data_IF_993630558052
#
_entry.id   IF_993630558052
#
_cell.length_a   1.000
_cell.length_b   1.000
_cell.length_c   1.000
_cell.angle_alpha   90.00
_cell.angle_beta   90.00
_cell.angle_gamma   90.00
#
_symmetry.space_group_name_H-M   'P 1'
#
loop_
_entity.id
_entity.type
_entity.pdbx_description
1 polymer ?
#
# COMPACT_ATOMS: atom_id res chain seq x y z
N UNK A 1 4.08 -12.59 9.33
CA UNK A 1 3.61 -12.28 10.67
C UNK A 1 2.68 -11.11 10.78
N UNK A 2 1.46 -11.36 11.32
CA UNK A 2 0.43 -10.30 11.83
C UNK A 2 0.79 -9.45 12.70
N UNK A 3 0.61 -8.05 12.39
CA UNK A 3 1.18 -7.06 13.11
C UNK A 3 -0.35 -7.12 14.32
N UNK A 4 0.28 -6.87 15.77
CA UNK A 4 -0.71 -6.99 16.50
C UNK A 4 -2.14 -6.06 16.79
N UNK A 5 -2.23 -5.25 15.60
CA UNK A 5 -3.16 -4.56 15.31
C UNK A 5 -4.38 -5.35 14.26
N UNK A 6 -3.87 -6.51 13.23
CA UNK A 6 -4.41 -7.03 12.33
C UNK A 6 -5.60 -8.44 13.29
N UNK A 7 -5.38 -8.48 14.44
CA UNK A 7 -6.07 -9.18 15.26
C UNK A 7 -7.31 -8.43 15.75
N UNK A 8 -7.65 -7.19 15.64
CA UNK A 8 -8.79 -6.60 15.60
C UNK A 8 -9.70 -5.81 14.77
N UNK A 9 -9.48 -5.75 13.40
CA UNK A 9 -9.89 -5.86 12.46
C UNK A 9 -11.34 -6.21 12.66
N UNK A 10 -12.47 -5.21 12.95
CA UNK A 10 -14.08 -5.61 12.72
C UNK A 10 -14.43 -6.48 10.86
N UNK A 11 -15.12 -7.14 11.11
CA UNK A 11 -14.97 -7.96 9.52
C UNK A 11 -15.95 -7.20 8.95
N UNK A 12 -16.55 -5.63 9.53
CA UNK A 12 -17.23 -4.90 8.51
C UNK A 12 -17.02 -3.74 8.60
N UNK A 13 -16.30 -3.58 7.47
CA UNK A 13 -15.92 -2.03 6.92
C UNK A 13 -17.41 -1.35 6.12
N UNK A 14 -18.37 -2.03 6.01
CA UNK A 14 -19.36 -1.47 5.51
C UNK A 14 -20.09 -0.10 6.56
N UNK A 15 -20.27 1.30 5.69
CA UNK A 15 -21.00 2.46 6.28
C UNK A 15 -19.86 2.87 7.09
N UNK A 16 -18.59 2.48 7.09
CA UNK A 16 -17.66 3.55 7.93
C UNK A 16 -16.84 4.40 7.08
N UNK A 17 -16.43 5.17 7.40
CA UNK A 17 -15.69 5.88 7.05
C UNK A 17 -13.97 5.78 7.48
N UNK A 18 -12.38 5.50 6.69
CA UNK A 18 -11.71 5.15 7.61
C UNK A 18 -11.28 5.70 8.59
N UNK A 19 -11.59 7.02 9.01
CA UNK A 19 -11.23 7.29 10.20
C UNK A 19 -12.26 6.97 11.19
N UNK A 20 -13.41 6.88 11.35
CA UNK A 20 -15.05 6.13 11.57
C UNK A 20 -14.55 5.20 12.24
N UNK A 21 -13.99 4.09 11.10
CA UNK A 21 -13.67 2.59 11.58
C UNK A 21 -12.61 2.71 12.91
N UNK A 22 -11.29 3.44 12.56
CA UNK A 22 -9.96 3.70 13.38
C UNK A 22 -10.36 3.56 14.67
N UNK A 23 -11.30 4.70 15.05
CA UNK A 23 -11.95 5.42 16.18
C UNK A 23 -12.66 4.40 16.78
N UNK A 24 -13.23 3.77 16.06
CA UNK A 24 -14.34 2.71 16.99
C UNK A 24 -13.16 0.84 16.79
N UNK A 25 -12.32 0.91 16.10
CA UNK A 25 -11.38 -0.23 16.75
C UNK A 25 -10.29 0.33 17.65
N UNK A 26 -10.18 1.52 18.11
CA UNK A 26 -8.99 2.07 18.78
C UNK A 26 -9.83 2.36 20.29
N UNK A 27 -11.17 2.41 20.53
CA UNK A 27 -11.73 2.50 21.41
C UNK A 27 -11.84 0.73 22.19
N UNK A 28 -11.18 -0.29 20.96
CA UNK A 28 -10.77 -1.52 21.84
C UNK A 28 -10.03 -1.95 23.10
N UNK A 29 -10.06 -2.56 23.88
CA UNK A 29 -8.90 -3.31 24.82
C UNK A 29 -8.01 -3.58 23.94
N UNK A 30 -6.49 -3.43 23.96
CA UNK A 30 -5.39 -3.72 23.61
C UNK A 30 -5.20 -3.05 22.01
N UNK A 31 -5.56 -2.22 21.37
CA UNK A 31 -5.64 -1.52 20.33
C UNK A 31 -4.39 -0.41 20.86
N UNK A 32 -3.31 -0.40 20.06
CA UNK A 32 -1.80 0.69 20.04
C UNK A 32 -2.71 1.63 19.56
N UNK A 33 -2.85 2.78 20.32
CA UNK A 33 -2.76 3.91 19.14
C UNK A 33 -1.47 4.62 18.75
N UNK A 34 -1.15 5.34 17.40
CA UNK A 34 -0.10 5.87 17.17
C UNK A 34 -0.08 7.08 16.69
N UNK A 35 0.39 8.09 16.75
CA UNK A 35 0.22 9.78 16.31
C UNK A 35 0.47 9.61 14.64
N UNK A 36 1.28 8.97 14.20
CA UNK A 36 2.11 8.64 13.05
C UNK A 36 0.47 8.15 11.76
N UNK A 37 0.11 6.90 12.64
CA UNK A 37 -0.90 6.10 12.18
C UNK A 37 -2.20 7.22 11.70
N UNK A 38 -2.54 7.75 13.35
CA UNK A 38 -3.87 9.03 13.05
C UNK A 38 -3.50 9.93 11.71
N UNK A 39 -2.56 10.72 12.45
CA UNK A 39 -2.27 11.56 11.08
C UNK A 39 -2.74 10.76 9.58
N UNK A 40 -2.43 9.60 9.39
CA UNK A 40 -2.28 9.15 8.01
C UNK A 40 -3.85 8.40 7.80
N UNK A 41 -4.62 7.57 8.80
CA UNK A 41 -5.88 7.81 8.81
C UNK A 41 -6.94 8.86 8.16
N UNK A 42 -6.41 10.01 8.75
CA UNK A 42 -6.82 11.41 8.47
C UNK A 42 -7.09 11.76 7.78
N UNK A 43 -6.23 11.65 6.48
CA UNK A 43 -5.60 11.79 5.21
C UNK A 43 -6.26 10.95 4.53
N UNK A 44 -6.14 9.82 4.62
CA UNK A 44 -7.07 8.40 3.99
C UNK A 44 -8.81 9.25 3.81
N UNK A 45 -9.01 9.37 5.40
CA UNK A 45 -10.51 9.80 5.85
C UNK A 45 -10.71 10.99 4.66
N UNK A 46 -10.45 12.09 4.16
CA UNK A 46 -10.10 13.14 3.39
C UNK A 46 -10.25 12.26 1.89
N UNK A 47 -9.19 12.02 1.65
CA UNK A 47 -9.58 11.35 0.54
C UNK A 47 -10.76 10.01 0.30
N UNK A 48 -11.24 9.36 0.89
CA UNK A 48 -12.29 8.64 0.91
C UNK A 48 -13.49 10.11 0.81
N UNK A 49 -13.31 11.32 1.69
CA UNK A 49 -14.44 11.85 1.18
C UNK A 49 -14.64 12.54 0.10
N UNK A 50 -13.55 12.76 -0.30
CA UNK A 50 -13.26 13.51 -2.07
C UNK A 50 -14.08 12.26 -2.70
N UNK A 51 -13.60 11.25 -2.73
CA UNK A 51 -13.85 10.20 -3.46
C UNK A 51 -15.27 9.73 -3.46
N UNK A 52 -15.98 9.95 -2.32
CA UNK A 52 -17.47 9.86 -2.41
C UNK A 52 -18.26 11.11 -3.42
N UNK A 53 -17.79 12.47 -2.96
CA UNK A 53 -18.17 13.57 -3.51
C UNK A 53 -18.01 13.50 -4.68
N UNK A 54 -16.63 12.98 -5.60
CA UNK A 54 -16.39 12.67 -7.12
C UNK A 54 -17.33 11.75 -7.47
N UNK A 55 -17.45 10.50 -6.76
CA UNK A 55 -18.97 9.33 -7.63
C UNK A 55 -20.28 10.02 -7.70
N UNK A 56 -20.57 10.86 -6.70
CA UNK A 56 -22.03 11.55 -6.44
C UNK A 56 -21.72 12.76 -7.76
N UNK A 57 -20.96 13.47 -7.60
CA UNK A 57 -20.92 14.56 -8.47
C UNK A 57 -21.31 13.44 -9.97
N UNK A 58 -20.23 12.42 -10.59
CA UNK A 58 -20.03 11.80 -11.42
C UNK A 58 -21.72 10.94 -11.68
N UNK A 59 -22.56 10.83 -10.78
CA UNK A 59 -23.77 9.56 -11.05
C UNK A 59 -25.00 10.57 -11.14
N UNK A 60 -24.90 11.99 -11.05
CA UNK A 60 -25.83 12.79 -11.24
C UNK A 60 -25.99 13.20 -12.86
N UNK A 61 -27.04 13.23 -13.36
CA UNK A 61 -27.54 12.64 -14.59
C UNK A 61 -27.27 14.10 -15.43
N UNK A 62 -27.61 15.15 -14.41
CA UNK A 62 -27.25 16.88 -14.60
C UNK A 62 -25.79 17.25 -14.21
N UNK A 63 -25.10 15.87 -14.03
CA UNK A 63 -23.56 16.40 -13.89
C UNK A 63 -22.40 16.00 -15.06
N UNK A 64 -22.63 15.51 -15.95
CA UNK A 64 -21.95 15.81 -17.50
C UNK A 64 -22.41 17.49 -18.05
N UNK A 65 -22.33 18.57 -16.72
CA UNK A 65 -22.10 19.68 -16.90
C UNK A 65 -20.55 19.89 -17.47
N UNK A 66 -20.45 20.97 -18.37
CA UNK A 66 -18.89 21.04 -19.11
C UNK A 66 -17.82 21.23 -18.42
N UNK A 67 -17.78 20.83 -16.68
CA UNK A 67 -16.47 20.94 -16.22
C UNK A 67 -16.56 19.26 -16.01
N UNK A 68 -15.76 18.78 -15.88
CA UNK A 68 -15.50 17.64 -15.47
C UNK A 68 -14.97 17.19 -13.88
N UNK A 69 -15.59 17.25 -12.98
CA UNK A 69 -14.88 17.31 -11.51
C UNK A 69 -13.60 17.04 -11.66
N UNK A 70 -12.56 17.89 -10.78
CA UNK A 70 -11.88 17.63 -10.66
C UNK A 70 -11.16 15.97 -9.81
N UNK A 71 -10.22 15.50 -10.29
CA UNK A 71 -10.15 13.75 -10.05
C UNK A 71 -8.98 14.54 -8.35
N UNK A 72 -9.70 13.31 -7.39
CA UNK A 72 -9.05 13.34 -6.08
C UNK A 72 -7.40 12.78 -6.37
N UNK A 73 -6.61 14.40 -5.48
CA UNK A 73 -5.20 13.65 -5.54
C UNK A 73 -5.31 12.32 -4.46
N UNK A 74 -4.63 11.32 -5.04
CA UNK A 74 -3.95 10.27 -4.18
C UNK A 74 -3.35 10.25 -3.41
N UNK A 75 -2.85 9.28 -3.12
CA UNK A 75 -1.41 8.85 -1.67
C UNK A 75 -0.83 8.36 -1.45
N UNK A 76 0.43 8.62 -1.20
CA UNK A 76 1.52 7.69 -1.20
C UNK A 76 2.07 8.06 0.29
N UNK A 77 2.03 6.82 1.21
CA UNK A 77 2.76 6.55 2.42
C UNK A 77 4.05 5.88 2.30
N UNK A 78 5.07 6.43 2.41
CA UNK A 78 5.97 5.80 2.88
C UNK A 78 6.60 5.75 4.72
N UNK A 79 7.90 5.02 4.54
CA UNK A 79 8.03 5.03 6.14
C UNK A 79 9.17 3.34 5.89
N UNK A 80 9.47 3.04 7.36
CA UNK A 80 9.85 1.66 7.49
C UNK A 80 9.24 0.34 7.68
N UNK A 81 9.94 -0.24 7.22
CA UNK A 81 9.09 -1.60 7.85
C UNK A 81 8.52 -1.54 8.99
N UNK A 82 7.28 -2.29 9.01
CA UNK A 82 6.51 -2.39 11.24
C UNK A 82 5.83 -1.44 11.11
N UNK A 83 5.39 -0.07 10.56
CA UNK A 83 5.07 1.12 10.70
C UNK A 83 3.19 0.98 10.63
N UNK A 84 2.79 -0.29 10.50
CA UNK A 84 1.38 -0.29 9.95
C UNK A 84 0.97 0.18 8.69
N UNK A 85 1.20 0.23 8.04
CA UNK A 85 0.84 0.99 6.26
C UNK A 85 -0.26 -0.02 5.78
N UNK A 86 0.38 -1.51 6.12
CA UNK A 86 -0.49 -2.70 5.19
C UNK A 86 -1.96 -2.28 5.77
N UNK A 87 -2.01 -2.40 7.29
CA UNK A 87 -2.99 -1.97 8.09
C UNK A 87 -3.83 -0.75 7.75
N UNK A 88 -3.39 0.31 7.49
CA UNK A 88 -3.83 1.40 6.61
C UNK A 88 -4.66 1.71 5.49
N UNK A 89 -3.92 0.84 4.78
CA UNK A 89 -4.43 0.44 2.76
C UNK A 89 -5.64 -0.62 3.19
N UNK A 90 -5.73 -2.10 4.35
CA UNK A 90 -6.55 -2.97 4.73
C UNK A 90 -8.10 -1.84 5.05
N UNK A 91 -8.15 -1.04 6.06
CA UNK A 91 -8.98 0.38 6.46
C UNK A 91 -9.36 0.87 5.62
N UNK A 92 -8.81 1.57 4.79
CA UNK A 92 -9.06 2.49 3.75
C UNK A 92 -9.76 1.85 2.65
N UNK A 93 -9.30 0.42 1.92
CA UNK A 93 -9.54 -0.20 1.35
C UNK A 93 -10.96 -0.87 1.21
N UNK A 94 -10.92 -1.39 2.65
CA UNK A 94 -12.01 -1.71 3.08
C UNK A 94 -13.32 -1.14 3.18
N UNK A 95 -13.15 0.17 3.64
CA UNK A 95 -14.53 1.16 3.74
C UNK A 95 -14.69 1.98 2.37
N UNK A 96 -14.14 1.22 1.34
CA UNK A 96 -14.06 2.10 0.07
C UNK A 96 -15.06 1.22 -0.82
N UNK A 97 -16.79 2.30 -0.98
CA UNK A 97 -17.52 1.08 -1.57
C UNK A 97 -17.80 1.41 -2.80
N UNK A 98 -16.26 1.13 -3.33
CA UNK A 98 -16.33 1.27 -4.91
C UNK A 98 -16.44 -0.10 -5.61
N UNK A 99 -16.92 -0.67 -6.71
CA UNK A 99 -17.03 -1.60 -7.25
C UNK A 99 -15.72 -1.85 -8.41
N UNK A 100 -15.05 -1.03 -8.34
CA UNK A 100 -13.98 -0.88 -9.95
C UNK A 100 -12.77 -0.46 -8.82
N UNK A 101 -12.65 -1.34 -7.65
CA UNK A 101 -11.27 -1.12 -6.91
C UNK A 101 -10.38 -1.59 -6.60
N UNK A 102 -9.12 -1.53 -7.20
CA UNK A 102 -8.35 -2.82 -7.42
C UNK A 102 -6.62 -2.76 -6.13
N UNK A 103 -6.68 -3.67 -5.32
CA UNK A 103 -5.43 -3.93 -4.64
C UNK A 103 -4.39 -5.10 -4.80
N UNK A 104 -3.09 -4.83 -5.31
CA UNK A 104 -2.12 -5.60 -5.87
C UNK A 104 -0.95 -5.31 -4.85
N UNK A 105 0.12 -5.72 -4.74
CA UNK A 105 1.33 -5.51 -4.53
C UNK A 105 1.97 -5.22 -5.90
N UNK A 106 2.79 -4.51 -5.68
CA UNK A 106 3.32 -3.54 -7.10
C UNK A 106 3.91 -4.56 -7.92
N UNK A 107 4.89 -5.78 -7.39
CA UNK A 107 5.84 -6.35 -8.25
C UNK A 107 4.72 -7.51 -8.95
N UNK A 108 3.65 -7.62 -8.53
CA UNK A 108 2.63 -8.68 -9.00
C UNK A 108 2.20 -7.59 -10.20
N UNK A 109 1.86 -6.13 -10.08
CA UNK A 109 1.52 -5.74 -11.12
C UNK A 109 1.68 -5.51 -12.44
N UNK A 110 3.21 -4.76 -11.68
CA UNK A 110 4.20 -5.46 -12.99
C UNK A 110 4.58 -6.33 -13.78
N UNK A 111 4.83 -7.83 -13.21
CA UNK A 111 4.09 -8.75 -13.89
C UNK A 111 3.29 -8.91 -14.98
N UNK A 112 2.01 -8.61 -14.34
CA UNK A 112 1.04 -8.57 -14.71
C UNK A 112 1.40 -7.93 -16.55
N UNK A 113 1.78 -6.67 -16.10
CA UNK A 113 1.80 -5.74 -17.48
C UNK A 113 2.73 -6.13 -18.30
N UNK A 114 4.12 -6.75 -17.50
CA UNK A 114 4.80 -7.52 -18.65
C UNK A 114 3.95 -8.68 -19.72
N UNK A 115 3.39 -9.21 -18.80
CA UNK A 115 2.60 -10.62 -19.66
C UNK A 115 1.70 -9.81 -20.60
N UNK A 116 0.87 -8.99 -20.00
CA UNK A 116 -0.05 -7.94 -21.48
C UNK A 116 0.62 -7.56 -22.58
N UNK A 117 1.84 -7.05 -22.16
CA UNK A 117 2.50 -6.70 -23.39
C UNK A 117 3.07 -7.30 -24.04
N UNK A 118 3.37 -8.65 -23.71
CA UNK A 118 3.76 -9.76 -24.75
C UNK A 118 2.95 -10.40 -25.33
N UNK A 119 1.60 -10.91 -24.85
CA UNK A 119 0.41 -11.16 -25.73
C UNK A 119 0.17 -9.92 -26.58
N UNK A 120 0.13 -8.85 -26.47
CA UNK A 120 -0.53 -7.78 -27.55
C UNK A 120 0.92 -7.30 -28.40
N UNK A 121 2.25 -7.67 -28.77
CA UNK A 121 3.11 -7.16 -29.46
C UNK A 121 3.11 -7.19 -30.70
N UNK A 122 1.60 -7.51 -31.71
CA UNK A 122 1.30 -7.22 -32.63
C UNK A 122 0.70 -5.70 -33.22
N UNK A 123 0.67 -5.20 -31.26
CA UNK A 123 -0.14 -3.99 -31.85
C UNK A 123 0.38 -2.84 -32.14
N UNK A 124 0.67 -1.67 -32.82
CA UNK A 124 1.26 -0.53 -32.37
C UNK A 124 1.21 0.08 -31.78
N UNK A 125 0.53 0.42 -30.34
CA UNK A 125 0.77 1.06 -29.08
C UNK A 125 0.56 -0.41 -27.99
N UNK A 126 1.04 -1.56 -27.79
CA UNK A 126 0.15 -2.27 -26.62
C UNK A 126 0.20 -1.49 -25.11
N UNK A 127 0.85 -0.63 -24.99
CA UNK A 127 0.44 -0.62 -23.69
C UNK A 127 -0.28 0.54 -23.63
N UNK A 128 -0.99 1.17 -24.50
CA UNK A 128 -2.04 2.15 -24.38
C UNK A 128 -3.45 0.98 -24.41
N UNK A 129 -3.30 0.36 -25.00
CA UNK A 129 -4.05 -1.21 -24.87
C UNK A 129 -4.39 -1.44 -23.68
N UNK A 130 -3.53 -2.15 -23.07
CA UNK A 130 -3.42 -2.70 -21.42
C UNK A 130 -4.03 -1.11 -20.80
N UNK A 131 -3.38 0.15 -20.69
CA UNK A 131 -3.83 1.27 -20.10
C UNK A 131 -5.38 1.04 -19.49
N UNK A 132 -5.78 1.05 -20.94
CA UNK A 132 -7.19 1.27 -21.01
C UNK A 132 -8.34 0.16 -20.77
N UNK A 133 -7.68 -1.15 -21.05
CA UNK A 133 -8.26 -1.94 -19.97
C UNK A 133 -8.16 -1.98 -18.87
N UNK A 134 -7.20 -1.44 -17.87
CA UNK A 134 -6.83 -1.30 -16.54
C UNK A 134 -7.65 -0.31 -15.66
N UNK A 135 -8.10 1.07 -16.81
CA UNK A 135 -8.31 2.05 -16.37
C UNK A 135 -10.17 1.63 -16.64
N UNK A 136 -10.82 1.00 -17.27
CA UNK A 136 -11.87 0.26 -17.33
C UNK A 136 -12.61 -0.60 -16.34
N UNK A 137 -12.14 -1.20 -15.75
CA UNK A 137 -11.78 -2.44 -14.33
C UNK A 137 -11.96 -1.29 -13.44
N UNK A 138 -10.62 -0.42 -13.21
CA UNK A 138 -10.58 0.45 -11.94
C UNK A 138 -10.49 1.66 -12.09
N UNK A 139 -11.22 2.34 -10.95
CA UNK A 139 -11.22 3.46 -9.97
C UNK A 139 -10.47 3.79 -8.89
N UNK A 140 -9.79 3.31 -8.18
CA UNK A 140 -9.02 3.20 -7.33
C UNK A 140 -8.38 1.77 -6.89
N UNK A 141 -7.20 2.56 -7.65
CA UNK A 141 -6.03 1.36 -7.66
C UNK A 141 -4.88 1.47 -6.37
N UNK A 142 -4.90 0.40 -5.62
CA UNK A 142 -3.83 0.32 -4.40
C UNK A 142 -2.63 -0.93 -4.29
N UNK A 143 -1.62 -0.47 -4.26
CA UNK A 143 0.15 -0.91 -4.24
C UNK A 143 0.51 -0.75 -3.11
N UNK A 144 0.12 -2.09 -2.78
CA UNK A 144 1.32 -2.49 -1.26
C UNK A 144 2.31 -2.82 -2.31
N UNK A 145 3.81 -2.10 -0.90
CA UNK A 145 4.77 -2.47 -1.28
C UNK A 145 5.57 -1.69 -2.81
N UNK A 146 5.15 -0.63 -3.13
CA UNK A 146 5.42 0.23 -4.51
C UNK A 146 7.24 0.44 -4.15
N UNK A 147 8.02 -0.05 -5.12
CA UNK A 147 9.31 -0.40 -5.18
C UNK A 147 9.74 -0.91 -6.69
N UNK A 148 10.53 0.33 -6.84
CA UNK A 148 11.32 0.40 -8.54
C UNK A 148 12.59 -0.36 -8.42
N UNK A 149 12.65 -1.56 -9.01
CA UNK A 149 14.27 -2.11 -8.85
C UNK A 149 14.77 -2.22 -10.25
N UNK A 150 13.79 -2.82 -10.89
CA UNK A 150 14.15 -3.24 -12.42
C UNK A 150 13.79 -2.29 -13.52
N UNK A 151 14.82 -2.03 -14.72
CA UNK A 151 14.99 -1.33 -15.43
C UNK A 151 13.39 -1.29 -16.18
N UNK A 152 13.48 -2.30 -16.55
CA UNK A 152 11.99 -2.86 -17.58
C UNK A 152 10.66 -1.76 -16.83
N UNK A 153 10.84 -2.18 -16.01
CA UNK A 153 9.87 -1.57 -14.94
C UNK A 153 9.96 -0.06 -14.73
N UNK A 154 11.08 0.81 -14.42
CA UNK A 154 11.34 2.17 -14.67
C UNK A 154 10.98 2.70 -16.13
N UNK A 155 11.22 2.09 -16.99
CA UNK A 155 11.02 2.36 -18.31
C UNK A 155 9.45 2.63 -19.23
N UNK A 156 8.52 1.83 -18.42
CA UNK A 156 7.48 1.61 -18.96
C UNK A 156 6.58 2.42 -17.46
N UNK A 157 6.91 2.73 -16.13
CA UNK A 157 5.69 2.81 -15.59
C UNK A 157 5.02 4.25 -15.63
N UNK A 158 6.48 5.22 -15.76
CA UNK A 158 5.92 6.52 -16.00
C UNK A 158 5.03 6.58 -16.90
N UNK A 159 4.99 6.45 -18.09
CA UNK A 159 3.75 6.24 -18.98
C UNK A 159 2.28 5.54 -19.15
N UNK A 160 2.98 4.25 -17.83
CA UNK A 160 1.76 3.73 -17.27
C UNK A 160 0.83 4.18 -16.46
N UNK A 161 1.63 5.28 -15.70
CA UNK A 161 0.70 6.35 -14.53
C UNK A 161 0.34 7.31 -15.18
N UNK A 162 0.85 7.79 -16.20
CA UNK A 162 0.38 9.37 -16.81
C UNK A 162 -0.83 9.12 -17.50
N UNK A 163 -1.03 7.35 -17.89
CA UNK A 163 -2.42 7.38 -18.52
C UNK A 163 -3.37 6.80 -17.78
N UNK A 164 -2.96 6.43 -16.91
CA UNK A 164 -4.16 6.21 -16.16
C UNK A 164 -4.92 6.97 -14.59
N UNK A 165 -3.93 7.54 -14.75
CA UNK A 165 -4.31 9.63 -14.40
C UNK A 165 -4.93 9.86 -15.00
N UNK A 166 -4.65 10.02 -16.36
CA UNK A 166 -5.28 10.25 -17.53
C UNK A 166 -6.94 10.05 -17.60
N UNK A 167 -6.66 8.89 -17.55
CA UNK A 167 -8.32 8.01 -17.90
C UNK A 167 -9.05 8.24 -16.23
N UNK A 168 -8.38 9.16 -15.42
CA UNK A 168 -9.16 9.08 -13.88
C UNK A 168 -8.97 7.89 -13.12
N UNK A 169 -8.24 7.00 -12.47
CA UNK A 169 -7.48 6.23 -11.84
C UNK A 169 -7.19 6.92 -11.01
N UNK A 170 -7.63 6.96 -9.48
CA UNK A 170 -6.78 7.27 -7.78
C UNK A 170 -5.65 6.32 -7.56
N UNK A 171 -4.64 6.38 -7.39
CA UNK A 171 -3.40 5.74 -6.71
C UNK A 171 -3.72 6.03 -5.60
N UNK A 172 -2.84 4.79 -4.60
CA UNK A 172 -3.09 5.15 -3.01
C UNK A 172 -1.92 4.24 -3.15
N UNK A 173 -0.53 4.54 -3.10
CA UNK A 173 0.71 3.62 -2.59
C UNK A 173 0.92 3.74 -1.43
N UNK A 174 1.60 2.07 -0.84
CA UNK A 174 2.38 2.04 0.28
C UNK A 174 3.90 1.92 0.13
N UNK A 175 5.06 2.06 0.50
CA UNK A 175 6.47 2.06 0.46
C UNK A 175 6.97 1.99 1.53
N UNK A 176 8.63 1.54 1.42
CA UNK A 176 9.71 1.53 2.47
C UNK A 176 10.29 2.88 2.25
N UNK A 177 10.10 3.37 0.85
CA UNK A 177 11.36 4.51 0.54
C UNK A 177 10.31 5.69 0.02
N UNK A 178 10.99 6.84 0.28
CA UNK A 178 10.39 8.08 -0.38
C UNK A 178 10.45 8.21 -1.84
N UNK A 179 9.52 8.93 -2.58
CA UNK A 179 9.09 9.04 -4.09
C UNK A 179 10.94 9.22 -4.98
N UNK A 180 11.72 10.03 -4.38
CA UNK A 180 12.71 11.01 -4.84
C UNK A 180 14.12 9.46 -4.18
N UNK A 181 13.80 8.76 -3.56
CA UNK A 181 14.43 7.21 -3.20
C UNK A 181 14.12 6.48 -4.34
N UNK A 182 13.40 6.71 -4.98
CA UNK A 182 12.82 5.41 -5.79
C UNK A 182 13.64 5.16 -6.64
N UNK A 183 14.28 4.17 -7.19
CA UNK A 183 15.63 3.23 -7.99
C UNK A 183 16.34 4.28 -7.79
N UNK A 184 17.24 4.51 -6.88
CA UNK A 184 18.29 5.11 -6.91
C UNK A 184 19.91 5.18 -7.40
N UNK A 185 20.12 3.79 -7.90
CA UNK A 185 21.23 3.24 -8.47
C UNK A 185 21.35 2.73 -9.87
N UNK A 186 19.71 3.17 -9.83
CA UNK A 186 19.00 2.25 -11.98
C UNK A 186 19.95 3.20 -12.82
N UNK A 187 20.44 2.27 -14.05
CA UNK A 187 20.51 2.92 -14.80
C UNK A 187 19.95 3.35 -15.84
N UNK A 188 20.20 4.16 -16.29
CA UNK A 188 19.33 5.63 -16.73
C UNK A 188 18.40 6.34 -15.57
N UNK A 189 18.51 6.61 -14.48
CA UNK A 189 18.42 7.05 -13.31
C UNK A 189 17.60 8.46 -14.26
N UNK A 190 18.05 9.19 -14.73
CA UNK A 190 17.62 10.13 -14.80
C UNK A 190 16.24 10.32 -16.05
N UNK A 191 15.85 9.47 -16.76
CA UNK A 191 14.36 9.03 -17.50
C UNK A 191 13.73 8.29 -16.43
N UNK A 192 13.52 8.27 -15.40
CA UNK A 192 13.12 7.75 -14.47
C UNK A 192 12.40 9.23 -13.15
N UNK A 193 13.32 10.50 -13.43
CA UNK A 193 13.02 11.35 -12.70
C UNK A 193 11.67 11.93 -12.84
N UNK A 194 11.18 12.00 -14.28
CA UNK A 194 9.53 12.40 -14.51
C UNK A 194 8.39 11.69 -13.97
N UNK A 195 8.62 10.56 -14.04
CA UNK A 195 7.71 9.32 -13.35
C UNK A 195 7.67 9.98 -11.63
N UNK A 196 8.74 10.50 -11.16
CA UNK A 196 8.79 10.64 -9.57
C UNK A 196 8.33 11.92 -9.61
N UNK A 197 8.53 12.91 -10.24
CA UNK A 197 7.97 14.39 -10.25
C UNK A 197 6.00 14.39 -10.54
N UNK A 198 5.75 13.32 -11.46
CA UNK A 198 4.23 12.82 -11.30
C UNK A 198 3.68 12.52 -10.35
N UNK A 199 4.74 11.20 -9.99
CA UNK A 199 4.04 11.23 -8.45
C UNK A 199 4.02 12.02 -7.50
N UNK A 200 4.76 12.92 -7.33
CA UNK A 200 4.74 13.99 -6.35
C UNK A 200 3.38 14.99 -6.56
N UNK A 201 3.19 15.15 -8.18
CA UNK A 201 2.40 15.95 -8.55
C UNK A 201 0.68 15.53 -8.25
N UNK A 202 0.80 14.53 -8.75
CA UNK A 202 -0.52 13.54 -8.32
C UNK A 202 -0.92 12.95 -7.41
N UNK A 203 -0.30 12.58 -6.19
CA UNK A 203 0.00 12.28 -4.87
C UNK A 203 0.43 13.63 -3.78
N UNK A 204 -0.62 13.01 -2.79
CA UNK A 204 -0.06 13.26 -1.90
C UNK A 204 0.85 12.85 -0.96
N UNK A 205 2.10 13.11 -0.58
CA UNK A 205 3.31 12.14 -0.11
C UNK A 205 2.84 12.20 1.72
N UNK A 206 2.80 11.56 2.16
CA UNK A 206 3.22 11.10 3.66
C UNK A 206 4.28 10.43 3.98
N UNK A 207 4.98 10.48 5.12
CA UNK A 207 6.06 10.29 5.85
C UNK A 207 5.34 9.34 7.37
N UNK A 208 5.38 8.27 7.10
CA UNK A 208 4.43 7.32 8.59
C UNK A 208 5.73 6.80 9.26
N UNK A 209 6.86 7.71 9.58
CA UNK A 209 8.43 7.15 10.46
C UNK A 209 7.95 8.00 11.76
N UNK A 210 7.06 7.97 12.60
CA UNK A 210 7.14 8.22 13.89
C UNK A 210 7.46 7.40 14.96
N UNK A 211 8.47 7.13 15.49
CA UNK A 211 9.62 6.98 16.38
C UNK A 211 9.65 5.72 16.59
N UNK A 212 8.43 4.53 16.78
CA UNK A 212 8.93 3.17 16.99
C UNK A 212 8.23 2.22 16.20
N UNK A 213 9.12 1.24 16.16
CA UNK A 213 9.08 -0.19 15.21
C UNK A 213 8.09 -0.86 16.25
N UNK A 214 6.38 -1.43 15.86
CA UNK A 214 6.01 -2.04 16.59
C UNK A 214 6.02 -3.56 16.69
N UNK A 215 7.02 -3.94 16.11
CA UNK A 215 7.98 -5.51 15.96
C UNK A 215 8.68 -5.47 17.17
N UNK A 216 9.24 -4.25 17.93
CA UNK A 216 10.12 -4.00 19.09
C UNK A 216 9.20 -4.33 20.09
N UNK A 217 7.92 -3.57 20.08
CA UNK A 217 6.91 -3.74 21.11
C UNK A 217 6.28 -4.67 21.44
N UNK A 218 6.19 -5.75 20.48
CA UNK A 218 5.57 -6.85 20.72
C UNK A 218 6.93 -7.85 21.37
N UNK A 219 8.26 -7.68 21.13
CA UNK A 219 9.31 -8.45 21.42
C UNK A 219 9.23 -8.01 23.27
N UNK A 220 9.07 -6.48 23.58
CA UNK A 220 9.05 -6.23 24.63
C UNK A 220 7.94 -6.89 25.55
N UNK A 221 6.77 -7.20 25.04
CA UNK A 221 5.10 -8.13 25.62
C UNK A 221 5.49 -8.98 25.75
N UNK A 222 6.19 -9.86 24.81
CA UNK A 222 6.76 -11.52 25.09
C UNK A 222 7.88 -11.78 26.22
N UNK A 223 7.11 -12.04 27.03
CA UNK A 223 7.88 -12.95 28.62
C UNK A 223 8.95 -13.30 27.82
N UNK A 224 9.99 -12.64 28.09
CA UNK A 224 11.16 -14.13 27.72
C UNK A 224 10.92 -15.08 28.75
N UNK A 225 10.49 -15.99 28.34
CA UNK A 225 11.17 -17.70 29.12
C UNK A 225 12.74 -17.96 28.72
N UNK A 226 13.44 -17.97 30.06
CA UNK A 226 14.59 -17.86 30.13
C UNK A 226 14.34 -19.32 30.62
N UNK A 227 15.13 -20.04 29.89
CA UNK A 227 15.41 -21.44 30.22
C UNK A 227 16.55 -21.87 30.32
N UNK A 228 16.64 -21.91 31.85
CA UNK A 228 18.10 -21.91 32.45
C UNK A 228 18.83 -23.26 31.39
N UNK A 229 19.79 -22.91 31.14
CA UNK A 229 21.10 -24.04 30.43
C UNK A 229 21.55 -25.13 31.78
N UNK A 230 20.83 -24.87 32.68
CA UNK A 230 21.29 -26.01 33.77
C UNK A 230 20.44 -27.20 33.71
N UNK A 231 21.16 -28.45 32.69
CA UNK A 231 20.60 -29.40 32.76
C UNK A 231 21.64 -30.13 31.93
N UNK A 232 22.60 -29.81 31.11
CA UNK A 232 23.32 -30.86 30.25
C UNK A 232 24.82 -31.15 31.06
N UNK A 233 24.53 -31.32 32.45
CA UNK A 233 26.34 -32.20 32.72
C UNK A 233 25.36 -33.05 33.34
N UNK A 234 25.19 -34.50 33.05
CA UNK A 234 25.34 -35.19 33.82
C UNK A 234 24.85 -36.47 32.64
N UNK A 235 25.64 -37.10 31.80
CA UNK A 235 25.37 -37.88 31.12
C UNK A 235 26.87 -38.40 30.44
N UNK A 236 27.98 -38.66 31.10
CA UNK A 236 29.02 -39.43 30.60
C UNK A 236 29.64 -39.48 31.87
N UNK A 237 29.56 -41.06 32.01
CA UNK A 237 30.42 -42.27 32.79
C UNK A 237 29.50 -43.38 32.89
N UNK A 238 29.70 -44.27 32.49
CA UNK A 238 29.30 -45.83 32.37
C UNK A 238 29.70 -46.63 31.80
N UNK A 239 30.77 -46.93 31.19
CA UNK A 239 31.95 -48.10 30.34
C UNK A 239 32.57 -48.26 31.14
N UNK A 240 32.12 -49.75 31.40
CA UNK A 240 32.79 -51.28 32.19
C UNK A 240 32.16 -52.34 31.92
N UNK A 241 32.15 -53.15 31.45
CA UNK A 241 33.32 -54.00 31.14
C UNK A 241 32.47 -55.90 31.16
N UNK A 242 33.21 -56.32 30.36
CA UNK A 242 32.97 -57.70 29.72
C UNK A 242 33.28 -58.45 30.95
N UNK A 243 33.54 -60.08 30.93
CA UNK A 243 34.32 -60.61 29.87
C UNK A 243 33.17 -61.63 28.97
#
# INVERSE_FOLDING_TARGET
MTTANERFIPPDFTNHSPLTWYQAAASRPGFIQDASQRKAIECLDKLWTELMMFKRKRNRFLGRSLRSPQLPKGLYFYGGVGRGKSFLMDVFYGCLPYRRKRRVHFHAFMAEIHRRLRELKSEQDPLKSVDAEIARETRVLCFDEFHVSDIADAMILGRLLENLFNEGVVLVATSNYAPAELYPQGQNRSSFLPTIALLEEKLTILNVDSGEDYRLRTLHSADVFYIPADNLKDRKSGSAGMP
#
